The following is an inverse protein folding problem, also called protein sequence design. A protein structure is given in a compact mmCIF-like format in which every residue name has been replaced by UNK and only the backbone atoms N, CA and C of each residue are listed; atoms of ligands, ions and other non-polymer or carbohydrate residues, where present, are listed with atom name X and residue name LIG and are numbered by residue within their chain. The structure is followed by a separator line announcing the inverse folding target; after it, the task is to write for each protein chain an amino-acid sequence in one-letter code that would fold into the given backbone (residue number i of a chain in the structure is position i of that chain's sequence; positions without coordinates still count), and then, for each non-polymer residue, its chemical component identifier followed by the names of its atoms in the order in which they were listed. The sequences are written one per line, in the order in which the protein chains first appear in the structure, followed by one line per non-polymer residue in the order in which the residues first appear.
data_IF_191202710261
#
_entry.id   IF_191202710261
#
_cell.length_a   1.000
_cell.length_b   1.000
_cell.length_c   1.000
_cell.angle_alpha   90.00
_cell.angle_beta   90.00
_cell.angle_gamma   90.00
#
_symmetry.space_group_name_H-M   'P 1'
#
loop_
_entity.id
_entity.type
_entity.pdbx_description
1 polymer ?
#
# COMPACT_ATOMS: atom_id res chain seq x y z
N UNK A 1 9.94 33.50 5.13
CA UNK A 1 10.47 32.47 4.45
C UNK A 1 9.08 32.35 3.57
N UNK A 2 9.38 31.77 2.02
CA UNK A 2 8.31 31.85 1.33
C UNK A 2 7.87 30.38 1.24
N UNK A 3 6.63 29.68 2.05
CA UNK A 3 6.37 28.27 2.14
C UNK A 3 5.44 28.05 1.21
N UNK A 4 5.56 27.26 0.82
CA UNK A 4 4.62 26.68 -0.60
C UNK A 4 3.50 25.06 0.24
N UNK A 5 2.15 25.42 0.20
CA UNK A 5 1.16 24.38 0.64
C UNK A 5 1.75 22.97 -0.39
N UNK A 6 2.13 21.82 0.07
CA UNK A 6 2.16 20.51 -0.73
C UNK A 6 0.76 20.23 -1.12
N UNK A 7 1.14 19.88 -2.49
CA UNK A 7 -0.16 19.19 -3.39
C UNK A 7 -0.09 18.56 -3.92
N UNK A 8 0.84 17.98 -4.07
CA UNK A 8 1.74 16.23 -4.81
C UNK A 8 3.00 16.49 -5.01
N UNK A 9 3.46 15.24 -5.45
CA UNK A 9 4.79 15.40 -6.20
C UNK A 9 5.57 15.91 -7.64
N UNK A 10 4.94 16.94 -7.55
CA UNK A 10 5.11 18.26 -8.49
C UNK A 10 6.61 19.10 -8.58
N UNK A 11 7.19 19.01 -10.04
CA UNK A 11 8.47 19.44 -9.82
C UNK A 11 9.01 20.83 -9.26
N UNK A 12 8.30 21.58 -9.31
CA UNK A 12 8.57 22.99 -8.46
C UNK A 12 9.18 23.01 -7.10
N UNK A 13 9.13 21.78 -6.32
CA UNK A 13 9.57 21.56 -5.32
C UNK A 13 10.76 20.23 -5.03
N UNK A 14 10.40 19.42 -5.94
CA UNK A 14 11.20 17.97 -6.09
C UNK A 14 12.33 18.01 -7.10
N UNK A 15 13.14 19.42 -7.21
CA UNK A 15 13.64 19.92 -8.58
C UNK A 15 15.29 20.08 -7.42
N UNK A 16 16.71 20.55 -8.13
CA UNK A 16 17.84 20.26 -7.65
C UNK A 16 17.87 22.00 -6.97
N UNK A 17 17.46 22.59 -7.98
CA UNK A 17 16.85 24.25 -7.63
C UNK A 17 15.54 24.29 -6.42
N UNK A 18 15.12 24.11 -5.33
CA UNK A 18 14.10 24.24 -4.62
C UNK A 18 14.05 26.43 -4.95
N UNK A 19 13.34 26.18 -5.37
CA UNK A 19 12.45 27.82 -5.31
C UNK A 19 11.93 28.06 -4.01
N UNK A 20 11.42 27.58 -3.40
CA UNK A 20 10.74 28.32 -2.21
C UNK A 20 11.84 27.44 -0.79
N UNK A 21 11.45 28.29 0.39
CA UNK A 21 12.09 28.06 1.57
C UNK A 21 11.59 26.83 2.32
N UNK A 22 10.52 26.12 1.99
CA UNK A 22 9.81 25.28 2.79
C UNK A 22 8.86 24.63 2.47
N UNK A 23 8.13 23.60 3.01
CA UNK A 23 6.86 22.53 2.48
C UNK A 23 6.22 23.06 3.60
N UNK A 24 4.57 23.70 3.10
CA UNK A 24 3.71 23.14 4.39
C UNK A 24 2.79 22.10 4.07
N UNK A 25 2.46 21.82 5.22
CA UNK A 25 1.34 20.75 5.16
C UNK A 25 0.33 20.74 6.08
N UNK A 26 -0.84 20.24 5.48
CA UNK A 26 -1.99 19.99 6.46
C UNK A 26 -2.23 19.03 7.29
N UNK A 27 -2.33 18.65 8.64
CA UNK A 27 -2.18 17.71 9.28
C UNK A 27 -3.49 17.23 9.43
N UNK A 28 -4.48 15.98 9.04
CA UNK A 28 -5.72 15.68 9.78
C UNK A 28 -5.66 14.09 9.89
N UNK A 29 -6.62 13.96 10.72
CA UNK A 29 -6.74 12.70 11.46
C UNK A 29 -7.24 12.30 12.68
N UNK A 30 -8.19 11.36 13.25
CA UNK A 30 -8.15 11.06 14.63
C UNK A 30 -7.55 10.16 14.99
N UNK A 31 -6.32 9.73 14.37
CA UNK A 31 -5.44 8.63 14.87
C UNK A 31 -4.03 9.70 14.66
N UNK A 32 -2.84 8.88 15.28
CA UNK A 32 -1.76 9.51 15.00
C UNK A 32 -0.89 8.96 13.76
N UNK A 33 -1.76 7.48 13.44
CA UNK A 33 -1.33 6.95 12.30
C UNK A 33 -1.99 7.92 10.95
N UNK A 34 -3.22 8.21 11.02
CA UNK A 34 -3.60 8.99 9.90
C UNK A 34 -2.72 10.26 9.84
N UNK A 35 -2.45 11.15 11.34
CA UNK A 35 -2.07 12.40 11.01
C UNK A 35 -0.68 12.24 10.44
N UNK A 36 0.48 11.04 10.63
CA UNK A 36 1.46 11.35 9.85
C UNK A 36 1.37 11.07 8.65
N UNK A 37 0.15 9.73 7.80
CA UNK A 37 -0.02 9.73 6.77
C UNK A 37 -0.01 10.82 6.23
N UNK A 38 -0.90 11.55 6.46
CA UNK A 38 -1.44 13.55 5.93
C UNK A 38 -0.03 14.13 5.70
N UNK A 39 0.91 14.17 6.48
CA UNK A 39 1.87 14.68 6.83
C UNK A 39 3.23 14.24 5.65
N UNK A 40 3.42 12.71 5.72
CA UNK A 40 4.38 11.56 5.26
C UNK A 40 5.10 12.16 3.84
N UNK A 41 4.65 12.60 3.14
CA UNK A 41 4.90 13.15 1.44
C UNK A 41 5.32 14.52 1.43
N UNK A 42 4.77 15.34 2.31
CA UNK A 42 5.21 16.62 2.41
C UNK A 42 6.67 16.77 3.37
N UNK A 43 6.99 15.98 4.65
CA UNK A 43 8.34 15.49 4.80
C UNK A 43 9.09 15.42 3.88
N UNK A 44 8.62 13.69 3.33
CA UNK A 44 9.64 13.20 2.36
C UNK A 44 10.30 13.78 1.17
N UNK A 45 9.47 15.18 0.82
CA UNK A 45 9.79 15.83 -0.09
C UNK A 45 11.01 16.96 0.65
N UNK A 46 10.92 17.34 1.51
CA UNK A 46 12.04 18.29 2.10
C UNK A 46 12.97 17.30 3.02
N UNK A 47 13.04 16.06 3.06
CA UNK A 47 14.10 15.63 2.91
C UNK A 47 14.83 14.95 2.39
N UNK A 48 14.22 14.65 0.79
CA UNK A 48 14.90 14.77 -0.16
C UNK A 48 15.81 16.17 -0.94
N UNK A 49 15.37 17.04 -0.83
CA UNK A 49 16.03 18.38 -1.11
C UNK A 49 17.98 18.12 -0.16
N UNK A 50 18.82 18.93 -1.34
CA UNK A 50 19.98 19.03 -1.40
C UNK A 50 20.33 20.32 0.09
N UNK A 51 19.56 20.86 0.10
CA UNK A 51 19.71 21.98 1.01
C UNK A 51 18.81 22.05 2.19
N UNK A 52 19.08 22.30 3.16
CA UNK A 52 18.11 22.68 4.70
C UNK A 52 16.69 23.27 3.89
N UNK A 53 15.56 22.75 4.11
CA UNK A 53 14.32 23.37 3.93
C UNK A 53 13.20 23.70 5.57
N UNK A 54 12.35 24.33 5.37
CA UNK A 54 11.34 24.61 6.68
C UNK A 54 10.73 23.31 6.24
N UNK A 55 9.53 22.77 7.42
CA UNK A 55 8.92 21.90 7.03
C UNK A 55 7.92 22.14 8.47
N UNK A 56 6.70 22.83 7.96
CA UNK A 56 5.80 23.66 8.58
C UNK A 56 4.34 22.63 8.64
N UNK A 57 3.70 22.22 10.00
CA UNK A 57 2.45 21.73 9.74
C UNK A 57 1.39 23.43 9.79
N UNK A 58 1.13 23.78 8.36
CA UNK A 58 0.70 24.52 8.35
C UNK A 58 -1.42 24.98 8.37
N UNK A 59 -1.77 23.89 9.02
CA UNK A 59 -3.23 23.41 9.35
C UNK A 59 -3.05 21.87 10.03
N UNK A 60 -3.83 22.45 11.63
CA UNK A 60 -3.38 20.78 12.07
C UNK A 60 -4.70 20.75 12.63
N UNK A 61 -5.31 19.84 12.47
CA UNK A 61 -6.82 19.10 13.58
C UNK A 61 -6.39 18.07 14.18
N UNK A 62 -6.31 18.30 15.29
CA UNK A 62 -5.98 17.25 16.56
C UNK A 62 -7.07 17.08 17.15
N UNK A 63 -8.14 17.31 16.95
CA UNK A 63 -9.45 17.13 18.02
C UNK A 63 -9.47 18.19 18.93
N UNK A 64 -10.98 18.04 20.03
CA UNK A 64 -10.97 18.99 20.97
C UNK A 64 -10.07 18.36 22.20
N UNK A 65 -9.80 17.35 22.31
CA UNK A 65 -8.89 16.81 23.90
C UNK A 65 -7.85 17.40 23.77
N UNK A 66 -7.27 18.26 25.11
CA UNK A 66 -5.81 19.04 25.18
C UNK A 66 -4.79 18.14 25.00
N UNK A 67 -5.43 16.63 25.78
CA UNK A 67 -4.12 15.97 26.01
C UNK A 67 -3.41 14.94 24.81
N UNK A 68 -4.24 15.46 23.67
CA UNK A 68 -3.82 15.29 22.34
C UNK A 68 -2.21 15.38 22.05
N UNK A 69 -2.87 17.01 22.04
CA UNK A 69 -1.69 17.99 21.36
C UNK A 69 -0.15 17.66 21.54
N UNK A 70 -0.37 17.32 22.89
CA UNK A 70 1.49 17.31 23.24
C UNK A 70 2.15 16.25 22.30
N UNK A 71 1.49 14.83 22.58
CA UNK A 71 1.99 13.82 21.61
C UNK A 71 2.08 14.04 19.84
N UNK A 72 0.73 14.46 19.36
CA UNK A 72 0.91 14.84 17.81
C UNK A 72 2.13 16.05 17.85
N UNK A 73 2.47 16.90 18.56
CA UNK A 73 3.34 18.05 18.45
C UNK A 73 4.69 17.41 18.45
N UNK A 74 4.92 16.60 19.17
CA UNK A 74 6.18 15.27 19.54
C UNK A 74 6.37 14.86 18.20
N UNK A 75 5.20 13.81 17.64
CA UNK A 75 5.47 12.60 16.90
C UNK A 75 5.99 13.89 15.47
N UNK A 76 5.11 15.14 15.01
CA UNK A 76 5.22 15.78 13.73
C UNK A 76 6.89 16.46 14.39
N UNK A 77 7.38 16.81 15.09
CA UNK A 77 8.43 17.23 15.75
C UNK A 77 9.93 16.60 15.10
N UNK A 78 9.78 15.20 15.46
CA UNK A 78 10.26 13.96 15.36
C UNK A 78 10.61 13.44 13.60
N UNK A 79 9.24 13.75 12.78
CA UNK A 79 9.14 13.94 11.34
C UNK A 79 9.62 15.09 10.75
N UNK A 80 9.88 15.80 11.39
CA UNK A 80 10.98 17.39 11.07
C UNK A 80 9.91 18.56 10.96
N UNK A 81 9.02 18.87 11.42
CA UNK A 81 8.18 19.71 11.96
C UNK A 81 8.99 20.69 12.30
N UNK A 82 8.86 22.05 11.98
CA UNK A 82 9.54 23.44 12.83
C UNK A 82 8.79 24.63 12.83
N UNK A 83 7.05 24.10 12.62
CA UNK A 83 6.14 25.51 13.21
C UNK A 83 5.01 24.31 13.05
N UNK A 84 4.16 24.50 13.92
CA UNK A 84 2.42 24.30 14.08
C UNK A 84 1.91 24.91 13.95
N UNK A 85 0.83 25.24 13.47
CA UNK A 85 -0.01 26.31 13.33
C UNK A 85 -1.58 25.18 13.44
N UNK A 86 -2.12 25.22 14.62
CA UNK A 86 -3.25 24.43 14.95
C UNK A 86 -4.76 25.11 14.61
N UNK A 87 -5.83 24.69 14.46
CA UNK A 87 -7.21 25.41 13.92
C UNK A 87 -7.68 24.60 15.31
N UNK A 88 -8.13 25.29 16.34
CA UNK A 88 -9.37 25.67 17.26
C UNK A 88 -9.83 26.22 17.49
N UNK A 89 -11.21 26.48 18.33
CA UNK A 89 -12.22 27.26 19.24
C UNK A 89 -12.17 26.93 20.38
N UNK A 90 -11.57 25.79 21.43
CA UNK A 90 -11.94 25.12 22.46
C UNK A 90 -10.38 26.06 23.34
N UNK A 91 -11.15 27.00 24.80
CA UNK A 91 -10.25 27.54 25.58
C UNK A 91 -9.27 26.66 26.09
N UNK A 92 -9.53 25.27 26.53
CA UNK A 92 -8.77 24.33 26.93
C UNK A 92 -7.62 23.66 26.10
N UNK A 93 -8.09 23.58 25.11
CA UNK A 93 -7.08 23.29 24.29
C UNK A 93 -5.79 24.70 23.68
N UNK A 94 -6.72 25.67 23.27
CA UNK A 94 -5.67 27.33 23.24
C UNK A 94 -4.51 27.19 24.73
N UNK A 95 -5.18 27.14 25.69
CA UNK A 95 -4.34 27.04 26.84
C UNK A 95 -3.43 26.01 26.89
N UNK A 96 -3.80 24.64 26.05
CA UNK A 96 -2.51 23.28 26.47
C UNK A 96 -1.31 24.06 25.34
N UNK A 97 -1.84 24.68 24.14
CA UNK A 97 -0.94 24.77 23.13
C UNK A 97 -0.08 26.38 23.62
N UNK A 98 -0.65 26.48 24.31
CA UNK A 98 0.30 27.96 25.00
C UNK A 98 1.51 27.50 25.84
N UNK A 99 0.59 26.35 26.81
CA UNK A 99 1.84 25.49 27.56
C UNK A 99 3.29 24.95 26.21
N UNK A 100 2.60 24.40 25.57
CA UNK A 100 3.47 23.02 24.35
C UNK A 100 3.91 24.14 23.77
N UNK A 101 3.91 25.13 23.21
CA UNK A 101 4.56 25.98 22.39
C UNK A 101 5.52 27.10 23.43
N UNK A 102 5.30 27.67 24.43
CA UNK A 102 6.51 27.74 25.73
C UNK A 102 7.68 26.64 26.17
N UNK A 103 7.17 25.17 25.78
CA UNK A 103 8.07 24.49 26.35
C UNK A 103 8.90 24.43 24.93
N UNK A 104 8.60 24.53 23.78
CA UNK A 104 8.91 24.00 22.49
C UNK A 104 9.81 25.45 21.94
N UNK A 105 9.57 26.44 22.61
CA UNK A 105 10.69 27.50 22.37
C UNK A 105 11.89 27.78 23.41
N UNK A 106 11.86 26.55 24.69
CA UNK A 106 12.82 26.81 25.23
C UNK A 106 14.08 25.48 25.03
N UNK A 107 13.52 24.68 24.08
CA UNK A 107 14.08 23.60 23.96
C UNK A 107 15.28 23.76 22.69
N UNK A 108 15.97 23.91 23.42
CA UNK A 108 17.80 24.10 22.42
C UNK A 108 17.98 23.01 21.68
N UNK A 109 17.37 21.60 21.83
CA UNK A 109 17.64 20.86 21.34
C UNK A 109 16.81 20.47 19.82
N UNK A 110 16.31 21.15 19.81
CA UNK A 110 15.12 21.00 18.66
C UNK A 110 15.18 21.60 17.22
N UNK A 111 16.07 22.96 16.97
CA UNK A 111 16.81 22.99 16.07
C UNK A 111 18.36 22.69 15.39
N UNK A 112 18.81 21.58 16.36
CA UNK A 112 19.71 20.40 16.05
C UNK A 112 19.05 19.32 15.66
N UNK A 113 18.03 18.81 16.00
CA UNK A 113 17.20 17.68 15.74
C UNK A 113 17.47 17.43 14.12
N UNK A 114 18.52 16.57 13.85
CA UNK A 114 18.14 16.45 12.48
C UNK A 114 17.82 14.55 12.25
N UNK A 115 16.48 14.69 11.86
CA UNK A 115 16.16 12.84 11.65
C UNK A 115 16.61 12.58 10.21
N UNK A 116 16.62 11.25 9.99
CA UNK A 116 16.90 10.88 8.71
C UNK A 116 15.95 9.68 8.29
N UNK A 117 15.63 10.06 6.74
CA UNK A 117 14.76 8.66 5.89
C UNK A 117 15.28 8.11 5.03
N UNK A 118 14.26 6.75 5.21
CA UNK A 118 14.66 5.44 4.30
C UNK A 118 13.22 5.32 3.52
N UNK A 119 13.62 5.35 2.07
CA UNK A 119 12.55 5.20 1.22
C UNK A 119 11.83 4.08 1.04
N UNK A 120 10.45 4.56 0.51
CA UNK A 120 9.92 3.98 -0.10
C UNK A 120 9.26 4.15 -1.36
N UNK A 121 9.01 3.60 -2.22
CA UNK A 121 7.91 3.89 -3.56
C UNK A 121 6.77 4.06 -3.39
N UNK A 122 5.73 5.21 -4.04
CA UNK A 122 4.59 5.23 -3.37
C UNK A 122 3.61 3.54 -3.57
N UNK A 123 4.25 3.48 -4.70
CA UNK A 123 3.33 2.01 -5.48
C UNK A 123 3.61 0.96 -4.44
N UNK A 124 4.14 0.98 -3.14
CA UNK A 124 4.59 -0.20 -2.16
C UNK A 124 3.79 0.09 -0.78
N UNK A 125 3.13 1.19 -0.86
CA UNK A 125 2.49 1.33 0.45
C UNK A 125 1.00 0.47 0.68
N UNK A 126 1.70 -0.21 1.92
CA UNK A 126 0.72 -1.07 2.00
C UNK A 126 1.20 -2.55 1.21
N UNK A 127 2.42 -3.19 2.13
CA UNK A 127 2.47 -3.55 3.41
C UNK A 127 3.57 -2.69 3.74
N UNK A 128 3.97 -1.10 2.97
CA UNK A 128 5.06 0.05 3.27
C UNK A 128 4.37 0.71 4.40
N UNK A 129 4.60 1.54 5.43
CA UNK A 129 3.96 2.16 5.97
C UNK A 129 4.58 3.47 6.44
N UNK A 130 4.64 4.49 6.47
CA UNK A 130 4.68 5.77 7.03
C UNK A 130 5.09 5.77 8.47
N UNK A 131 6.60 5.53 9.25
CA UNK A 131 6.55 5.43 10.54
C UNK A 131 7.94 5.93 10.78
N UNK A 132 7.81 5.77 12.28
CA UNK A 132 9.30 6.10 12.59
C UNK A 132 10.21 4.56 13.06
N UNK A 133 11.26 4.27 12.57
CA UNK A 133 12.22 3.52 12.49
C UNK A 133 12.63 3.75 14.05
N UNK A 134 13.23 2.31 14.59
CA UNK A 134 14.14 2.09 15.19
C UNK A 134 15.30 2.82 14.95
N UNK A 135 16.43 3.47 15.59
CA UNK A 135 17.61 4.54 15.60
C UNK A 135 16.85 5.50 15.37
N UNK A 136 15.50 6.26 15.03
CA UNK A 136 15.25 7.71 14.85
C UNK A 136 15.01 8.03 13.29
N UNK A 137 15.61 7.10 12.32
CA UNK A 137 14.93 7.70 10.66
C UNK A 137 13.44 7.49 10.49
N UNK A 138 13.27 7.88 9.62
CA UNK A 138 11.20 7.63 9.60
C UNK A 138 11.27 6.79 8.33
N UNK A 139 10.37 6.08 8.08
CA UNK A 139 10.33 5.16 6.51
C UNK A 139 9.48 6.08 5.94
N UNK A 140 9.31 6.80 4.53
CA UNK A 140 8.69 7.51 3.81
C UNK A 140 8.21 6.87 2.66
N UNK A 141 7.52 7.30 2.28
CA UNK A 141 7.09 7.41 0.74
C UNK A 141 7.64 7.85 0.10
N UNK A 142 8.09 7.76 -1.18
CA UNK A 142 8.42 8.84 -2.20
C UNK A 142 8.08 8.58 -3.24
N UNK A 143 8.13 9.44 -4.68
CA UNK A 143 7.68 9.64 -5.51
C UNK A 143 8.92 8.81 -7.27
N UNK A 144 9.87 8.22 -6.35
CA UNK A 144 11.24 6.92 -6.47
C UNK A 144 10.39 6.25 -7.21
N UNK A 145 10.65 5.80 -8.85
CA UNK A 145 10.36 4.32 -9.52
C UNK A 145 10.71 3.01 -8.82
N UNK A 146 10.21 1.89 -8.65
CA UNK A 146 10.13 0.88 -7.96
C UNK A 146 8.86 -0.17 -7.81
N UNK A 147 8.74 -1.19 -6.62
CA UNK A 147 7.20 -1.38 -7.12
C UNK A 147 7.57 -2.21 -5.83
N UNK A 148 6.04 -3.40 -4.93
CA UNK A 148 5.73 -3.99 -4.70
C UNK A 148 6.41 -5.49 -4.83
N UNK A 149 7.01 -6.52 -4.11
CA UNK A 149 7.21 -7.54 -4.37
C UNK A 149 6.25 -8.82 -3.46
N UNK A 150 5.71 -9.55 -4.48
CA UNK A 150 5.14 -10.72 -3.53
C UNK A 150 5.48 -11.75 -3.03
N UNK A 151 6.26 -11.78 -1.80
CA UNK A 151 6.88 -12.90 -0.92
C UNK A 151 5.95 -13.81 -0.18
N UNK A 152 5.39 -14.00 -0.54
CA UNK A 152 4.03 -15.16 -0.30
C UNK A 152 3.13 -14.07 1.62
N UNK A 153 3.29 -14.68 2.21
CA UNK A 153 2.94 -13.97 3.82
C UNK A 153 3.38 -13.52 4.83
N UNK A 154 4.49 -14.13 4.61
CA UNK A 154 5.50 -13.99 5.86
C UNK A 154 6.62 -13.33 5.34
N UNK A 155 6.68 -12.63 4.43
CA UNK A 155 7.41 -11.75 4.47
C UNK A 155 7.02 -10.58 3.20
N UNK A 156 7.44 -9.28 3.49
CA UNK A 156 7.11 -8.28 2.80
C UNK A 156 8.35 -7.27 1.95
N UNK A 157 7.92 -6.89 0.74
CA UNK A 157 9.37 -6.15 0.57
C UNK A 157 8.97 -5.49 -0.98
N UNK A 158 10.25 -4.54 -1.69
CA UNK A 158 9.99 -3.41 -2.50
C UNK A 158 10.94 -3.32 -2.93
N UNK A 159 11.21 -3.37 -4.48
CA UNK A 159 12.33 -2.54 -4.95
C UNK A 159 11.95 -0.79 -5.17
N UNK A 160 13.00 -0.25 -4.74
CA UNK A 160 13.34 1.26 -5.09
C UNK A 160 14.37 1.38 -5.97
N UNK A 161 14.28 2.46 -7.03
CA UNK A 161 15.27 2.91 -7.98
C UNK A 161 15.09 4.52 -7.92
N UNK A 162 16.60 5.47 -7.41
CA UNK A 162 16.11 6.24 -7.29
C UNK A 162 17.13 7.61 -7.53
N UNK A 163 17.76 7.21 -9.23
CA UNK A 163 18.61 7.42 -9.42
C UNK A 163 19.46 6.91 -8.86
N UNK A 164 20.88 8.07 -8.33
CA UNK A 164 22.13 7.06 -7.54
C UNK A 164 21.66 6.05 -6.29
N UNK A 165 20.26 6.04 -6.00
CA UNK A 165 19.99 5.11 -4.75
C UNK A 165 18.62 3.73 -5.25
N UNK A 166 19.48 2.48 -5.61
CA UNK A 166 18.60 1.38 -5.60
C UNK A 166 19.11 0.57 -5.04
N UNK A 167 18.08 -0.61 -4.50
CA UNK A 167 17.62 -1.09 -3.47
C UNK A 167 16.73 -2.14 -3.38
N UNK A 168 16.69 -3.47 -2.89
CA UNK A 168 15.42 -3.79 -2.29
C UNK A 168 15.67 -3.80 -0.89
N UNK A 169 14.23 -3.63 -0.34
CA UNK A 169 13.91 -3.61 1.12
C UNK A 169 13.30 -4.72 1.61
N UNK A 170 12.90 -5.98 2.24
CA UNK A 170 12.61 -6.47 2.66
C UNK A 170 12.67 -6.53 4.34
N UNK A 171 11.21 -7.14 4.87
CA UNK A 171 10.92 -7.02 6.17
C UNK A 171 9.90 -8.69 6.34
N UNK A 172 10.23 -9.26 7.41
CA UNK A 172 9.23 -10.34 8.30
C UNK A 172 8.37 -9.33 8.85
N UNK A 173 6.73 -10.33 8.45
CA UNK A 173 5.35 -9.55 9.01
C UNK A 173 5.11 -10.52 10.18
N UNK A 174 5.64 -11.17 10.91
CA UNK A 174 5.63 -11.27 11.99
C UNK A 174 6.46 -11.10 13.66
N UNK A 175 7.80 -11.80 12.93
CA UNK A 175 8.68 -12.12 14.46
C UNK A 175 9.86 -11.99 13.40
N UNK A 176 11.35 -11.55 14.06
CA UNK A 176 12.61 -12.20 13.41
C UNK A 176 12.82 -12.86 13.15
N UNK A 177 13.56 -13.29 11.85
CA UNK A 177 13.70 -14.85 11.56
C UNK A 177 15.13 -14.64 10.71
N UNK A 178 15.97 -15.83 10.98
CA UNK A 178 17.21 -16.36 10.00
C UNK A 178 16.52 -17.27 9.21
N UNK A 179 17.20 -16.69 7.64
CA UNK A 179 16.62 -17.48 6.62
C UNK A 179 18.30 -17.22 5.95
N UNK A 180 17.92 -18.60 4.40
CA UNK A 180 18.49 -18.21 3.62
C UNK A 180 17.74 -17.12 2.36
N UNK A 181 18.29 -16.14 1.86
CA UNK A 181 17.81 -15.79 0.60
C UNK A 181 18.40 -16.36 0.07
N UNK A 182 17.83 -17.34 -1.32
CA UNK A 182 18.05 -17.61 -2.53
C UNK A 182 18.56 -16.45 -3.48
N UNK A 183 19.65 -16.15 -4.31
CA UNK A 183 19.72 -15.38 -5.23
C UNK A 183 21.33 -16.06 -5.92
N UNK A 184 21.87 -15.78 -6.98
CA UNK A 184 23.03 -16.31 -7.88
C UNK A 184 23.91 -15.25 -7.42
N UNK A 185 23.27 -13.99 -7.29
CA UNK A 185 24.94 -13.07 -6.94
C UNK A 185 24.88 -12.48 -5.67
N UNK A 186 25.18 -13.45 -4.69
CA UNK A 186 25.12 -13.30 -3.56
C UNK A 186 26.36 -12.26 -2.81
N UNK A 187 27.77 -12.44 -3.58
CA UNK A 187 28.82 -12.21 -3.13
C UNK A 187 28.64 -10.45 -3.62
N UNK A 188 27.87 -9.97 -4.64
CA UNK A 188 27.56 -8.22 -5.16
C UNK A 188 26.58 -7.44 -3.98
N UNK A 189 25.94 -8.28 -3.30
CA UNK A 189 25.19 -8.04 -2.56
C UNK A 189 25.64 -7.55 -1.08
N UNK A 190 25.46 -5.92 -0.73
CA UNK A 190 25.49 -5.19 0.67
C UNK A 190 24.25 -5.36 1.71
N UNK A 191 24.48 -5.34 2.97
CA UNK A 191 23.14 -5.43 3.72
C UNK A 191 23.31 -4.06 4.74
N UNK A 192 22.20 -3.66 4.91
CA UNK A 192 22.12 -2.69 5.99
C UNK A 192 20.79 -2.04 6.35
N UNK A 193 20.85 -2.83 7.61
CA UNK A 193 19.79 -2.74 8.78
C UNK A 193 19.59 -1.01 8.92
N UNK A 194 17.95 -0.81 9.32
CA UNK A 194 17.65 0.84 9.52
C UNK A 194 17.75 1.53 10.89
N UNK A 195 17.95 0.19 12.00
CA UNK A 195 18.74 0.91 13.26
C UNK A 195 20.25 1.09 13.50
N UNK A 196 20.79 0.79 12.18
CA UNK A 196 22.53 0.52 11.95
C UNK A 196 23.26 -0.77 12.84
N UNK A 197 22.70 -1.66 13.24
CA UNK A 197 22.90 -3.16 13.53
C UNK A 197 23.29 -3.97 12.35
N UNK A 198 24.34 -4.54 12.34
CA UNK A 198 25.19 -5.42 11.80
C UNK A 198 23.86 -6.98 11.42
N UNK A 199 23.75 -6.84 9.63
CA UNK A 199 23.04 -7.85 9.83
C UNK A 199 23.74 -9.32 9.75
N UNK A 200 24.56 -9.46 10.22
CA UNK A 200 25.34 -10.47 10.38
C UNK A 200 25.33 -11.77 8.94
N UNK A 201 25.15 -11.18 7.92
CA UNK A 201 25.32 -11.98 6.50
C UNK A 201 26.17 -12.64 6.47
N UNK A 202 25.84 -14.25 6.38
CA UNK A 202 26.80 -15.49 5.89
C UNK A 202 26.58 -15.84 4.21
N UNK A 203 27.44 -15.56 3.67
CA UNK A 203 27.88 -16.42 2.13
C UNK A 203 27.37 -17.70 2.38
N UNK A 204 26.66 -18.32 1.44
CA UNK A 204 26.03 -19.66 1.46
C UNK A 204 26.48 -19.84 0.50
N UNK A 205 25.86 -21.83 0.06
CA UNK A 205 25.87 -21.94 -1.60
C UNK A 205 24.33 -22.01 -2.18
N UNK A 206 24.32 -21.14 -2.77
CA UNK A 206 23.15 -20.78 -3.25
C UNK A 206 22.20 -19.80 -2.62
N UNK A 207 23.11 -19.04 -1.92
CA UNK A 207 22.35 -17.58 -1.36
C UNK A 207 23.09 -17.16 -0.46
N UNK A 208 22.33 -16.14 0.85
CA UNK A 208 22.94 -15.81 1.92
C UNK A 208 22.16 -15.79 2.77
N UNK A 209 22.96 -16.34 4.14
CA UNK A 209 22.02 -16.45 5.50
C UNK A 209 22.07 -15.20 6.15
N UNK A 210 20.92 -14.46 6.18
CA UNK A 210 20.36 -13.05 6.73
C UNK A 210 19.55 -13.44 8.21
N UNK A 211 19.93 -12.40 9.07
CA UNK A 211 18.15 -11.97 10.22
C UNK A 211 17.54 -11.10 9.52
N UNK A 212 16.36 -10.92 9.25
CA UNK A 212 15.07 -10.72 8.61
C UNK A 212 14.07 -9.78 10.21
N UNK A 213 14.42 -9.12 9.91
CA UNK A 213 13.27 -8.02 11.13
C UNK A 213 11.93 -8.06 10.60
N UNK A 214 11.17 -7.08 11.53
CA UNK A 214 10.22 -6.52 11.24
C UNK A 214 9.96 -5.43 10.82
N UNK A 215 11.18 -4.88 10.76
CA UNK A 215 11.39 -3.44 9.80
C UNK A 215 12.62 -3.96 8.90
N UNK A 216 12.17 -2.72 7.88
CA UNK A 216 13.08 -3.18 6.74
C UNK A 216 14.73 -3.19 6.77
N UNK A 217 15.27 -4.67 6.09
CA UNK A 217 16.61 -4.71 6.09
C UNK A 217 16.70 -4.42 4.28
N UNK A 218 17.86 -3.56 4.04
CA UNK A 218 18.13 -3.01 2.68
C UNK A 218 19.55 -3.79 2.30
N UNK A 219 19.07 -4.15 0.88
CA UNK A 219 20.14 -4.84 0.25
C UNK A 219 20.41 -4.17 -1.56
N UNK A 220 21.72 -3.46 -1.54
CA UNK A 220 22.27 -2.96 -2.65
C UNK A 220 22.69 -4.15 -3.12
N UNK A 221 23.08 -3.25 -4.30
CA UNK A 221 24.51 -4.14 -5.71
C UNK A 221 23.65 -5.60 -6.25
N UNK A 222 22.57 -5.29 -6.41
CA UNK A 222 21.59 -6.14 -7.34
C UNK A 222 20.45 -5.81 -7.91
N UNK A 223 20.36 -6.17 -8.79
CA UNK A 223 18.65 -5.73 -9.60
C UNK A 223 17.90 -7.37 -9.74
N UNK A 224 18.72 -8.69 -9.00
CA UNK A 224 17.79 -9.67 -8.78
C UNK A 224 16.94 -9.67 -7.98
N UNK A 225 16.00 -9.95 -7.26
CA UNK A 225 15.21 -10.26 -6.24
C UNK A 225 15.60 -11.51 -5.09
N UNK A 226 16.51 -10.98 -4.26
CA UNK A 226 16.87 -12.16 -3.24
C UNK A 226 15.53 -12.37 -2.54
N UNK A 227 15.34 -14.06 -3.07
CA UNK A 227 13.94 -14.37 -2.37
C UNK A 227 13.94 -15.68 -0.88
N UNK A 228 13.24 -15.18 0.08
CA UNK A 228 13.49 -15.79 1.01
C UNK A 228 13.13 -17.36 1.10
N UNK A 229 13.96 -18.49 1.36
CA UNK A 229 13.68 -20.11 1.57
C UNK A 229 12.54 -20.29 1.85
N UNK A 230 12.03 -20.05 3.47
CA UNK A 230 10.28 -20.04 3.70
C UNK A 230 9.40 -19.40 2.85
N UNK A 231 9.83 -18.44 2.05
CA UNK A 231 8.67 -18.13 0.97
C UNK A 231 8.49 -19.00 -0.33
N UNK A 232 9.43 -19.84 -0.59
CA UNK A 232 9.63 -20.92 -1.74
C UNK A 232 8.83 -22.12 -1.22
N UNK A 233 9.40 -22.37 -0.07
CA UNK A 233 8.38 -23.59 0.53
C UNK A 233 7.38 -23.42 1.10
N UNK A 234 6.85 -22.18 1.34
CA UNK A 234 5.16 -21.43 1.58
C UNK A 234 4.25 -21.78 0.15
N UNK A 235 5.09 -21.27 -0.80
CA UNK A 235 4.45 -21.11 -2.32
C UNK A 235 4.19 -22.65 -2.89
N UNK A 236 4.93 -23.77 -2.47
CA UNK A 236 5.01 -24.63 -2.83
C UNK A 236 4.24 -25.54 -2.03
N UNK A 237 4.08 -25.28 -0.61
CA UNK A 237 3.48 -26.16 0.16
C UNK A 237 1.80 -25.60 -0.24
N UNK A 238 1.22 -24.72 -0.31
CA UNK A 238 -0.11 -23.57 -0.81
C UNK A 238 -0.17 -24.47 -2.17
N UNK A 239 0.33 -24.24 -3.47
CA UNK A 239 0.35 -24.68 -5.12
C UNK A 239 0.02 -26.15 -4.71
N UNK A 240 0.58 -27.12 -3.57
CA UNK A 240 0.30 -28.43 -3.74
C UNK A 240 -0.81 -28.72 -3.21
N UNK A 241 -1.64 -27.97 -1.92
CA UNK A 241 -2.45 -27.48 -1.88
C UNK A 241 -4.03 -27.70 -2.43
N UNK A 242 -3.73 -26.56 -3.21
CA UNK A 242 -4.80 -26.49 -4.39
C UNK A 242 -4.47 -27.13 -5.82
N UNK A 243 -3.56 -28.38 -5.82
CA UNK A 243 -3.53 -29.34 -6.66
C UNK A 243 -4.29 -30.77 -6.08
N UNK A 244 -4.04 -30.77 -4.97
CA UNK A 244 -4.84 -32.24 -4.19
C UNK A 244 -6.59 -31.55 -3.88
N UNK A 245 -6.92 -30.10 -3.96
CA UNK A 245 -8.36 -29.72 -4.48
C UNK A 245 -8.60 -30.26 -5.74
N UNK A 246 -7.64 -29.63 -6.74
CA UNK A 246 -8.25 -30.11 -8.25
C UNK A 246 -8.55 -31.38 -8.25
N UNK A 247 -7.47 -32.29 -7.72
CA UNK A 247 -7.73 -33.88 -7.84
C UNK A 247 -8.95 -34.15 -7.44
N UNK A 248 -9.72 -33.70 -6.07
CA UNK A 248 -10.70 -34.43 -5.58
C UNK A 248 -11.67 -33.64 -6.27
N UNK A 249 -11.68 -32.52 -6.56
CA UNK A 249 -12.78 -32.02 -7.50
C UNK A 249 -12.41 -32.11 -9.26
N UNK A 250 -12.00 -33.40 -9.38
CA UNK A 250 -11.83 -33.64 -11.16
C UNK A 250 -11.43 -32.77 -11.81
N UNK A 251 -10.95 -31.35 -11.30
CA UNK A 251 -10.64 -29.67 -12.18
C UNK A 251 -9.31 -30.61 -13.05
N UNK A 252 -9.10 -30.13 -13.98
CA UNK A 252 -8.19 -30.54 -14.92
C UNK A 252 -7.65 -28.75 -15.19
N UNK A 253 -5.89 -29.21 -14.42
CA UNK A 253 -5.34 -28.30 -14.11
C UNK A 253 -3.82 -28.61 -14.71
N UNK A 254 -3.27 -29.52 -15.59
CA UNK A 254 -2.33 -29.79 -16.41
C UNK A 254 -1.03 -28.55 -16.76
N UNK A 255 -2.16 -27.45 -16.89
CA UNK A 255 -1.13 -26.00 -17.94
C UNK A 255 -0.25 -25.55 -16.66
N UNK A 256 -1.42 -25.57 -15.45
CA UNK A 256 -0.98 -24.70 -14.14
C UNK A 256 -0.02 -25.38 -13.45
N UNK A 257 0.10 -27.25 -13.32
CA UNK A 257 1.08 -27.66 -12.71
C UNK A 257 2.34 -27.63 -13.93
N UNK A 258 2.55 -27.72 -15.12
CA UNK A 258 3.51 -27.62 -15.86
C UNK A 258 4.37 -25.96 -15.94
N UNK A 259 3.42 -25.29 -15.79
CA UNK A 259 3.84 -24.00 -15.50
C UNK A 259 4.36 -23.35 -14.06
N UNK A 260 3.65 -24.11 -13.57
CA UNK A 260 4.51 -24.44 -12.08
C UNK A 260 6.01 -24.82 -11.82
N UNK A 261 5.88 -25.78 -12.17
CA UNK A 261 7.12 -26.89 -12.13
C UNK A 261 8.16 -26.61 -13.03
N UNK A 262 8.16 -26.39 -14.04
CA UNK A 262 8.83 -25.10 -14.88
C UNK A 262 9.60 -24.34 -14.30
N UNK A 263 8.75 -23.56 -13.21
CA UNK A 263 9.13 -22.27 -12.63
C UNK A 263 9.52 -22.95 -11.74
N UNK A 264 9.55 -23.99 -10.97
CA UNK A 264 10.21 -24.35 -9.69
C UNK A 264 11.82 -24.89 -10.18
N UNK A 265 11.64 -25.79 -11.55
CA UNK A 265 13.14 -26.32 -11.47
C UNK A 265 14.33 -24.76 -12.36
N UNK A 266 13.64 -23.35 -12.55
CA UNK A 266 14.38 -22.68 -12.65
C UNK A 266 15.20 -22.02 -11.82
N UNK A 267 14.61 -22.10 -10.42
CA UNK A 267 15.37 -21.72 -9.01
C UNK A 267 16.59 -21.74 -9.21
N UNK A 268 17.29 -22.79 -9.46
CA UNK A 268 18.61 -22.41 -9.60
C UNK A 268 19.70 -21.61 -9.92
N UNK A 269 18.84 -20.81 -11.13
CA UNK A 269 19.44 -20.25 -12.14
C UNK A 269 18.74 -18.80 -12.43
N UNK A 270 17.52 -18.83 -12.24
CA UNK A 270 17.29 -17.11 -11.66
C UNK A 270 16.28 -17.36 -10.36
N UNK A 271 16.34 -17.50 -9.37
CA UNK A 271 15.67 -17.71 -8.06
C UNK A 271 14.51 -16.72 -7.86
N UNK A 272 14.74 -14.98 -8.40
CA UNK A 272 14.14 -14.33 -8.36
C UNK A 272 12.62 -13.87 -9.53
N UNK A 273 13.29 -14.31 -10.67
CA UNK A 273 12.23 -14.74 -11.69
C UNK A 273 11.16 -15.52 -11.57
N UNK A 274 11.78 -17.05 -11.51
CA UNK A 274 11.33 -17.78 -10.65
C UNK A 274 10.26 -17.94 -9.81
N UNK A 275 10.62 -17.54 -8.90
CA UNK A 275 9.85 -17.23 -7.84
C UNK A 275 8.18 -16.10 -7.89
N UNK A 276 8.95 -15.00 -8.46
CA UNK A 276 7.41 -14.60 -9.29
C UNK A 276 6.46 -15.15 -10.35
N UNK A 277 7.46 -15.92 -11.38
CA UNK A 277 6.66 -17.00 -11.96
C UNK A 277 6.10 -18.09 -10.98
N UNK A 278 6.09 -18.63 -10.36
CA UNK A 278 5.69 -19.75 -9.32
C UNK A 278 4.45 -18.85 -8.64
N UNK A 279 4.50 -17.57 -8.11
CA UNK A 279 3.63 -16.96 -7.79
C UNK A 279 2.34 -16.31 -8.90
N UNK A 280 2.85 -16.18 -9.69
CA UNK A 280 1.96 -16.05 -10.90
C UNK A 280 1.22 -17.46 -11.29
N UNK A 281 1.84 -18.68 -11.38
CA UNK A 281 0.95 -19.86 -11.74
C UNK A 281 -0.31 -20.41 -9.99
N UNK A 282 0.58 -19.82 -9.11
CA UNK A 282 -0.63 -19.85 -7.91
C UNK A 282 -1.87 -19.27 -8.01
N UNK A 283 -1.47 -17.92 -8.19
CA UNK A 283 -2.92 -16.64 -8.26
C UNK A 283 -3.80 -17.56 -9.05
N UNK A 284 -3.01 -18.05 -10.37
CA UNK A 284 -4.14 -18.33 -11.45
C UNK A 284 -4.65 -19.54 -11.03
N UNK A 285 -4.17 -20.48 -10.73
CA UNK A 285 -5.04 -21.84 -10.16
C UNK A 285 -5.82 -21.30 -9.46
N UNK A 286 -5.84 -20.67 -7.96
CA UNK A 286 -6.55 -20.12 -6.68
C UNK A 286 -7.61 -19.28 -7.42
N UNK A 287 -7.96 -18.59 -8.62
CA UNK A 287 -8.98 -17.68 -9.19
C UNK A 287 -9.96 -19.00 -9.14
N UNK A 288 -9.67 -20.33 -9.60
CA UNK A 288 -10.45 -21.43 -10.11
C UNK A 288 -11.16 -21.94 -8.72
N UNK A 289 -10.71 -21.25 -7.44
CA UNK A 289 -11.44 -22.27 -6.39
C UNK A 289 -12.32 -20.84 -5.65
N UNK A 290 -11.81 -19.70 -5.91
CA UNK A 290 -12.13 -18.62 -4.87
C UNK A 290 -13.34 -18.76 -4.62
N UNK A 291 -14.02 -18.54 -3.73
CA UNK A 291 -15.49 -18.06 -3.67
C UNK A 291 -16.38 -17.06 -3.36
N UNK A 292 -14.94 -16.20 -3.39
CA UNK A 292 -15.63 -14.78 -4.07
C UNK A 292 -15.30 -14.12 -5.80
N UNK A 293 -15.92 -12.75 -6.05
CA UNK A 293 -15.81 -12.39 -7.29
C UNK A 293 -14.97 -10.70 -6.94
N UNK A 294 -13.56 -11.38 -7.86
CA UNK A 294 -12.78 -10.07 -8.01
C UNK A 294 -13.17 -9.27 -9.20
N UNK A 295 -13.18 -8.16 -9.54
CA UNK A 295 -13.45 -7.64 -10.94
C UNK A 295 -12.52 -6.25 -10.89
N UNK A 296 -11.82 -6.15 -11.93
CA UNK A 296 -10.91 -4.71 -11.74
C UNK A 296 -11.55 -4.06 -13.28
N UNK A 297 -11.91 -3.02 -12.32
CA UNK A 297 -12.75 -2.17 -12.66
C UNK A 297 -12.02 -1.32 -14.54
N UNK A 298 -10.96 -1.47 -14.45
CA UNK A 298 -10.53 -1.30 -16.03
C UNK A 298 -10.91 -2.42 -17.02
N UNK A 299 -11.34 -3.32 -16.64
CA UNK A 299 -12.08 -4.19 -17.57
C UNK A 299 -13.79 -4.13 -17.92
N UNK A 300 -14.21 -2.69 -17.98
CA UNK A 300 -15.90 -2.51 -17.94
C UNK A 300 -15.51 -2.05 -19.48
N UNK A 301 -16.25 -2.35 -20.42
CA UNK A 301 -16.51 -2.39 -22.16
C UNK A 301 -17.41 -1.32 -22.36
N UNK A 302 -18.24 -0.92 -21.27
CA UNK A 302 -19.65 -0.22 -21.31
C UNK A 302 -19.50 1.00 -20.72
N UNK A 303 -18.68 1.95 -20.48
CA UNK A 303 -18.50 3.07 -19.33
C UNK A 303 -18.49 4.47 -20.47
N UNK A 304 -18.96 5.57 -19.32
CA UNK A 304 -18.62 6.71 -20.02
C UNK A 304 -17.67 7.42 -18.90
N UNK A 305 -16.70 6.87 -18.15
CA UNK A 305 -15.89 7.00 -17.78
C UNK A 305 -14.49 7.71 -18.66
N UNK A 306 -14.14 8.59 -17.95
CA UNK A 306 -12.92 9.56 -18.75
C UNK A 306 -11.74 8.69 -19.56
N UNK A 307 -11.33 7.86 -18.99
CA UNK A 307 -10.26 6.62 -19.37
C UNK A 307 -10.04 5.44 -18.80
N UNK A 308 -8.96 4.42 -19.08
CA UNK A 308 -8.10 3.69 -18.39
C UNK A 308 -6.59 4.32 -17.92
N UNK A 309 -6.26 4.48 -17.18
CA UNK A 309 -5.20 4.82 -17.08
C UNK A 309 -4.48 3.66 -15.90
N UNK A 310 -2.81 4.20 -16.85
CA UNK A 310 -1.76 3.29 -15.82
C UNK A 310 -1.54 3.76 -14.38
N UNK A 311 -1.62 3.12 -13.49
CA UNK A 311 -1.57 3.95 -12.18
C UNK A 311 -0.82 2.76 -11.62
N UNK A 312 0.48 2.52 -11.26
CA UNK A 312 1.09 1.71 -10.36
C UNK A 312 1.05 1.39 -9.06
N UNK A 313 1.16 0.49 -8.07
CA UNK A 313 0.57 0.28 -6.79
C UNK A 313 -1.33 0.14 -7.00
N UNK A 314 -1.70 -0.04 -8.25
CA UNK A 314 -2.63 -0.94 -7.94
C UNK A 314 -3.03 -2.39 -8.41
N UNK A 315 -4.31 -2.94 -8.51
CA UNK A 315 -4.43 -4.14 -9.08
C UNK A 315 -4.14 -3.94 -10.49
N UNK A 316 -3.25 -5.05 -11.10
CA UNK A 316 -3.15 -4.93 -12.30
C UNK A 316 -1.97 -3.88 -13.01
N UNK A 317 -1.82 -2.92 -12.09
CA UNK A 317 -1.26 -1.25 -12.63
C UNK A 317 -2.57 -0.61 -13.20
N UNK A 318 -3.43 -0.70 -13.64
CA UNK A 318 -4.36 -0.02 -14.15
C UNK A 318 -5.55 0.21 -13.47
N UNK A 319 -6.25 1.27 -13.69
CA UNK A 319 -7.61 1.93 -13.06
C UNK A 319 -8.37 2.24 -13.62
N UNK A 320 -9.96 2.68 -13.86
CA UNK A 320 -10.76 3.26 -14.60
C UNK A 320 -10.81 4.94 -13.80
N UNK A 321 -10.41 5.38 -14.49
CA UNK A 321 -10.23 6.88 -14.36
C UNK A 321 -11.44 7.80 -14.61
N UNK A 322 -11.78 8.81 -13.69
CA UNK A 322 -12.73 9.61 -13.75
C UNK A 322 -12.19 11.22 -13.47
N UNK A 323 -12.41 12.54 -14.45
CA UNK A 323 -11.72 13.73 -14.37
C UNK A 323 -12.98 13.97 -14.92
N UNK A 324 -13.74 15.35 -14.06
CA UNK A 324 -14.66 16.07 -14.55
C UNK A 324 -13.55 17.66 -14.53
N UNK A 325 -14.05 18.28 -15.88
CA UNK A 325 -14.08 20.00 -16.09
C UNK A 325 -14.65 20.72 -15.21
N UNK A 326 -14.31 21.94 -14.78
CA UNK A 326 -15.10 23.15 -13.82
C UNK A 326 -16.35 23.58 -14.08
N UNK A 327 -16.50 23.09 -15.90
CA UNK A 327 -17.64 23.45 -16.60
C UNK A 327 -18.88 22.22 -16.89
N UNK A 328 -18.23 20.92 -16.36
CA UNK A 328 -19.46 19.98 -16.60
C UNK A 328 -20.31 20.06 -15.67
N UNK A 329 -21.56 19.78 -16.26
CA UNK A 329 -22.53 19.97 -16.31
C UNK A 329 -22.94 18.16 -15.15
N UNK A 330 -23.43 18.76 -14.13
CA UNK A 330 -23.39 17.28 -13.26
C UNK A 330 -24.42 16.34 -13.52
N UNK A 331 -23.57 14.83 -13.92
CA UNK A 331 -23.81 13.97 -15.09
C UNK A 331 -23.47 12.94 -14.20
N UNK A 332 -24.35 11.47 -14.11
CA UNK A 332 -24.33 10.87 -13.47
C UNK A 332 -23.42 9.83 -14.62
N UNK A 333 -21.93 9.09 -13.87
CA UNK A 333 -20.87 7.94 -14.91
C UNK A 333 -21.37 6.88 -14.27
N UNK A 334 -21.50 5.84 -15.57
CA UNK A 334 -21.58 4.53 -15.57
C UNK A 334 -20.54 3.47 -15.73
N UNK A 335 -20.35 2.80 -15.35
CA UNK A 335 -19.27 1.61 -16.13
C UNK A 335 -20.30 0.17 -15.75
N UNK A 336 -20.64 -1.15 -16.75
CA UNK A 336 -21.22 -1.90 -16.36
C UNK A 336 -20.01 -3.17 -16.29
N UNK A 337 -20.68 -4.03 -15.74
CA UNK A 337 -19.69 -5.57 -15.21
C UNK A 337 -20.61 -6.50 -15.75
N UNK A 338 -20.38 -7.67 -16.47
CA UNK A 338 -20.76 -9.00 -15.96
C UNK A 338 -19.53 -9.64 -14.79
N UNK A 339 -20.10 -10.11 -14.13
CA UNK A 339 -19.17 -11.40 -12.83
C UNK A 339 -20.19 -12.82 -13.10
N UNK A 340 -19.02 -13.79 -12.57
CA UNK A 340 -19.49 -14.87 -11.93
C UNK A 340 -19.45 -15.28 -10.39
N UNK A 341 -20.81 -15.12 -10.15
CA UNK A 341 -21.00 -15.32 -8.03
C UNK A 341 -21.05 -16.70 -8.23
N UNK A 342 -20.26 -16.68 -7.33
CA UNK A 342 -19.18 -18.58 -7.11
C UNK A 342 -19.67 -18.60 -5.44
N UNK A 343 -20.79 -18.50 -4.89
CA UNK A 343 -21.46 -18.69 -3.67
C UNK A 343 -23.18 -18.34 -3.80
N UNK A 344 -23.83 -18.56 -2.80
CA UNK A 344 -25.18 -18.59 -2.88
C UNK A 344 -25.40 -17.91 -1.12
N UNK A 345 -24.55 -17.48 -0.56
CA UNK A 345 -24.42 -16.73 0.88
C UNK A 345 -24.03 -15.59 0.52
N UNK A 346 -24.88 -14.83 1.89
CA UNK A 346 -24.59 -13.14 1.83
C UNK A 346 -23.25 -12.74 1.57
N UNK A 347 -22.98 -11.98 0.22
CA UNK A 347 -21.86 -11.47 0.05
C UNK A 347 -21.60 -9.63 0.43
N UNK A 348 -20.47 -9.70 1.09
CA UNK A 348 -20.09 -8.16 1.09
C UNK A 348 -19.49 -7.48 -0.20
N UNK A 349 -19.66 -6.16 -0.70
CA UNK A 349 -19.72 -5.29 -1.65
C UNK A 349 -18.91 -4.63 -1.55
N UNK A 350 -17.06 -4.33 -2.03
CA UNK A 350 -16.41 -3.79 -1.65
C UNK A 350 -15.80 -2.87 -2.54
N UNK A 351 -15.68 -1.84 -2.76
CA UNK A 351 -14.60 -0.71 -3.67
C UNK A 351 -13.52 -0.56 -3.68
N UNK A 352 -12.47 -0.69 -4.35
CA UNK A 352 -10.93 -0.34 -3.85
C UNK A 352 -11.02 0.66 -4.77
N UNK A 353 -10.81 1.88 -4.57
CA UNK A 353 -10.69 3.77 -5.21
C UNK A 353 -9.98 4.52 -4.01
N UNK A 354 -9.38 5.50 -5.46
CA UNK A 354 -9.31 6.90 -4.92
C UNK A 354 -10.62 7.56 -4.86
N UNK A 355 -10.86 8.25 -3.77
CA UNK A 355 -12.01 9.39 -3.71
C UNK A 355 -12.15 10.53 -2.56
N UNK A 356 -12.24 11.91 -3.04
CA UNK A 356 -11.77 12.47 -2.26
C UNK A 356 -13.07 12.51 -0.93
N UNK A 357 -12.88 12.85 0.17
CA UNK A 357 -13.87 12.37 1.40
C UNK A 357 -14.72 13.20 0.80
N UNK A 358 -15.41 14.45 0.65
CA UNK A 358 -16.27 15.43 0.29
C UNK A 358 -17.09 14.63 -1.29
N UNK A 359 -16.85 13.77 -2.27
CA UNK A 359 -16.51 12.67 -2.87
C UNK A 359 -17.28 11.41 -3.00
N UNK A 360 -16.76 10.68 -1.61
CA UNK A 360 -17.74 9.47 -1.54
C UNK A 360 -19.43 9.31 -1.15
N UNK A 361 -19.90 10.04 -0.71
CA UNK A 361 -20.78 9.54 -0.85
C UNK A 361 -21.93 9.39 -2.35
N UNK A 362 -21.48 9.92 -3.40
CA UNK A 362 -21.45 10.16 -5.02
C UNK A 362 -21.52 8.99 -5.45
N UNK A 363 -20.62 7.51 -5.21
CA UNK A 363 -20.49 6.17 -5.51
C UNK A 363 -21.15 5.58 -5.34
N UNK A 364 -22.03 4.45 -5.65
CA UNK A 364 -22.65 3.61 -6.10
C UNK A 364 -22.83 2.39 -6.68
N UNK A 365 -22.86 1.53 -6.18
CA UNK A 365 -22.95 -0.13 -7.19
C UNK A 365 -24.61 -0.72 -7.04
N UNK A 366 -25.02 -0.94 -7.88
CA UNK A 366 -25.99 -1.81 -7.80
C UNK A 366 -25.86 -3.17 -8.47
N UNK A 367 -25.95 -3.94 -7.72
CA UNK A 367 -25.65 -5.39 -8.02
C UNK A 367 -27.68 -6.21 -8.10
N UNK A 368 -27.64 -6.80 -9.33
CA UNK A 368 -29.44 -7.38 -9.27
C UNK A 368 -30.05 -5.63 -9.38
N UNK A 369 -31.21 -5.39 -8.52
CA UNK A 369 -31.88 -4.34 -8.20
C UNK A 369 -31.17 -3.73 -7.13
N UNK A 370 -30.46 -3.83 -6.18
CA UNK A 370 -30.15 -3.01 -4.74
C UNK A 370 -29.08 -2.04 -5.38
N UNK A 371 -29.23 -0.77 -5.12
CA UNK A 371 -28.07 -0.09 -5.14
C UNK A 371 -27.37 -0.13 -3.60
N UNK A 372 -26.18 0.20 -3.68
CA UNK A 372 -24.84 -0.13 -2.65
C UNK A 372 -24.21 1.36 -2.56
N UNK A 373 -23.70 2.08 -1.44
CA UNK A 373 -23.13 3.09 -1.47
C UNK A 373 -22.05 2.87 -0.58
N UNK A 374 -20.85 3.76 -0.63
CA UNK A 374 -20.03 4.03 0.55
C UNK A 374 -20.39 3.62 2.09
N UNK A 375 -19.65 2.97 3.17
CA UNK A 375 -19.97 3.36 4.55
C UNK A 375 -18.97 3.60 5.16
N UNK A 376 -19.05 4.72 5.54
CA UNK A 376 -17.66 5.00 6.57
C UNK A 376 -15.99 5.24 5.92
N UNK A 377 -15.41 5.62 6.49
CA UNK A 377 -13.92 6.17 5.93
C UNK A 377 -13.42 4.82 4.84
N UNK A 378 -12.20 5.04 4.19
CA UNK A 378 -11.79 4.06 3.59
C UNK A 378 -10.71 3.63 4.69
N UNK A 379 -10.12 1.89 4.20
CA UNK A 379 -9.64 1.65 5.11
C UNK A 379 -8.35 0.69 4.20
N UNK A 380 -7.45 0.19 4.92
CA UNK A 380 -6.05 -0.53 4.45
C UNK A 380 -5.79 0.48 3.48
N UNK A 381 -5.21 2.00 3.52
CA UNK A 381 -4.95 2.32 2.41
C UNK A 381 -3.53 2.26 1.83
N UNK A 382 -3.44 2.47 0.53
CA UNK A 382 -2.53 1.93 -0.26
C UNK A 382 -2.24 2.98 -1.35
N UNK A 383 -1.21 2.31 -2.45
CA UNK A 383 -0.44 3.66 -3.62
C UNK A 383 -1.01 4.70 -3.23
N UNK A 384 -1.23 5.70 -4.43
CA UNK A 384 -1.41 7.24 -4.33
C UNK A 384 -3.24 7.64 -4.18
N UNK A 385 -3.33 7.25 -2.57
CA UNK A 385 -4.13 7.36 -2.26
C UNK A 385 -5.72 7.04 -2.04
N UNK A 386 -5.76 5.29 -2.87
CA UNK A 386 -6.63 4.64 -2.46
C UNK A 386 -6.55 3.78 -1.79
N UNK A 387 -7.77 3.53 -1.30
CA UNK A 387 -8.75 3.03 0.27
C UNK A 387 -9.62 1.70 -0.57
N UNK A 388 -9.97 0.88 0.59
CA UNK A 388 -11.18 -0.01 0.40
C UNK A 388 -12.45 0.65 1.09
N UNK A 389 -13.49 0.77 0.28
CA UNK A 389 -14.82 0.76 0.66
C UNK A 389 -15.83 0.24 1.04
N UNK A 390 -16.64 0.00 2.10
CA UNK A 390 -17.39 -0.96 2.26
C UNK A 390 -18.60 -0.39 1.73
N UNK A 391 -19.32 -1.33 0.58
CA UNK A 391 -20.62 -0.47 0.50
C UNK A 391 -21.96 -1.46 1.12
N UNK A 392 -21.80 -2.45 1.54
CA UNK A 392 -22.54 -3.25 2.51
C UNK A 392 -22.82 -4.66 1.92
N UNK A 393 -24.16 -5.83 2.01
CA UNK A 393 -24.23 -6.51 1.56
C UNK A 393 -25.16 -7.01 0.79
N UNK A 394 -25.24 -7.75 -0.17
CA UNK A 394 -26.49 -8.30 -1.61
C UNK A 394 -26.34 -9.91 -1.24
N UNK A 395 -27.30 -10.37 -1.98
CA UNK A 395 -27.51 -11.57 -2.36
C UNK A 395 -27.68 -12.13 -3.38
N UNK A 396 -26.78 -12.69 -4.43
CA UNK A 396 -26.97 -12.92 -5.82
C UNK A 396 -27.43 -14.60 -6.04
N UNK A 397 -27.82 -15.30 -6.85
CA UNK A 397 -27.82 -16.10 -7.73
C UNK A 397 -26.59 -16.44 -7.72
N UNK A 398 -25.69 -17.71 -7.75
CA UNK A 398 -24.77 -18.35 -8.45
C UNK A 398 -25.02 -18.19 -9.81
N UNK A 399 -23.57 -18.11 -10.53
CA UNK A 399 -23.58 -17.68 -12.04
C UNK A 399 -23.51 -16.84 -12.44
N UNK A 400 -23.79 -16.62 -13.55
CA UNK A 400 -23.32 -14.80 -14.78
C UNK A 400 -23.93 -14.24 -13.77
N UNK A 401 -23.86 -12.86 -13.37
CA UNK A 401 -24.30 -11.79 -12.91
C UNK A 401 -24.34 -10.24 -13.51
N UNK A 402 -24.77 -9.27 -13.74
CA UNK A 402 -24.76 -8.14 -14.04
C UNK A 402 -24.43 -7.20 -12.43
N UNK A 403 -23.54 -6.35 -12.33
CA UNK A 403 -23.66 -5.08 -11.69
C UNK A 403 -23.66 -3.86 -12.47
N UNK A 404 -23.50 -2.80 -12.02
CA UNK A 404 -23.19 -1.86 -12.78
C UNK A 404 -22.23 -0.37 -11.65
N UNK A 405 -21.61 0.05 -11.71
CA UNK A 405 -20.88 1.14 -11.10
C UNK A 405 -21.70 2.51 -11.50
N UNK A 406 -21.89 3.49 -10.62
CA UNK A 406 -22.48 4.55 -10.77
C UNK A 406 -21.48 5.90 -9.77
N UNK A 407 -21.70 7.07 -10.11
CA UNK A 407 -20.86 7.94 -10.09
C UNK A 407 -21.16 9.57 -10.33
N UNK A 408 -21.81 9.93 -9.36
CA UNK A 408 -22.83 11.30 -9.43
C UNK A 408 -21.80 12.49 -9.18
N UNK A 409 -20.72 12.67 -10.55
CA UNK A 409 -19.62 13.88 -10.43
C UNK A 409 -19.71 15.04 -9.94
N UNK A 410 -19.83 15.32 -8.94
CA UNK A 410 -19.34 17.07 -8.65
C UNK A 410 -18.18 17.91 -9.87
N UNK A 411 -18.74 19.23 -10.16
CA UNK A 411 -17.54 19.66 -10.44
C UNK A 411 -16.11 19.67 -10.21
N UNK A 412 -15.24 19.22 -10.59
CA UNK A 412 -13.65 19.08 -10.37
C UNK A 412 -13.65 17.87 -10.14
N UNK A 413 -14.31 16.63 -9.70
CA UNK A 413 -14.03 14.92 -9.65
C UNK A 413 -13.15 14.92 -9.92
N UNK A 414 -11.68 14.41 -9.13
CA UNK A 414 -10.86 13.35 -9.62
C UNK A 414 -11.33 11.68 -8.76
N UNK A 415 -11.68 11.00 -9.40
CA UNK A 415 -12.05 9.45 -9.32
C UNK A 415 -10.98 8.66 -9.45
N UNK A 416 -10.87 7.54 -8.57
CA UNK A 416 -9.90 6.19 -9.95
C UNK A 416 -10.22 5.17 -9.17
N UNK A 417 -10.88 4.40 -10.32
CA UNK A 417 -11.75 2.84 -9.24
C UNK A 417 -10.55 1.74 -9.66
N UNK A 418 -10.13 0.73 -8.77
CA UNK A 418 -9.32 -0.38 -9.10
C UNK A 418 -9.77 -1.45 -8.98
N UNK A 419 -10.77 -2.04 -7.94
CA UNK A 419 -11.24 -3.19 -8.07
C UNK A 419 -12.65 -2.98 -7.50
N UNK A 420 -13.25 -4.14 -7.68
CA UNK A 420 -14.87 -4.61 -7.03
C UNK A 420 -14.40 -5.58 -6.72
N UNK A 421 -14.93 -5.84 -4.87
CA UNK A 421 -14.66 -7.77 -4.46
C UNK A 421 -16.19 -7.82 -3.91
N UNK A 422 -16.55 -8.97 -4.39
CA UNK A 422 -17.61 -9.69 -3.84
C UNK A 422 -17.26 -10.48 -2.66
N UNK A 423 -17.41 -10.91 -1.60
CA UNK A 423 -16.71 -11.15 -0.59
C UNK A 423 -18.26 -12.26 0.13
N UNK A 424 -17.66 -13.89 0.22
CA UNK A 424 -18.79 -14.20 1.18
C UNK A 424 -18.19 -14.28 2.48
N UNK A 425 -18.77 -13.81 3.49
CA UNK A 425 -18.44 -13.67 4.78
C UNK A 425 -17.10 -11.95 5.32
N UNK A 426 -16.97 -12.52 5.87
CA UNK A 426 -16.21 -10.97 6.70
C UNK A 426 -14.63 -11.06 5.51
N UNK A 427 -14.39 -9.37 4.79
CA UNK A 427 -13.35 -9.45 4.52
C UNK A 427 -12.55 -8.81 5.19
N UNK A 428 -11.21 -8.78 5.08
CA UNK A 428 -10.35 -8.35 5.76
C UNK A 428 -9.42 -7.08 4.64
N UNK A 429 -9.19 -6.29 3.91
CA UNK A 429 -8.87 -5.39 3.16
C UNK A 429 -7.23 -5.35 3.01
N UNK A 430 -6.26 -5.78 2.17
CA UNK A 430 -5.07 -6.01 1.93
C UNK A 430 -4.13 -5.35 0.92
N UNK A 431 -4.33 -4.01 0.88
CA UNK A 431 -3.94 -3.06 -0.19
C UNK A 431 -4.09 -4.03 -1.97
N UNK A 432 -3.35 -4.48 -2.57
CA UNK A 432 -3.82 -4.96 -3.91
C UNK A 432 -4.10 -5.95 -3.82
N UNK A 433 -3.88 -6.55 -2.91
CA UNK A 433 -3.73 -8.10 -2.91
C UNK A 433 -4.99 -9.28 -2.91
N UNK A 434 -5.86 -10.07 -3.74
CA UNK A 434 -6.99 -10.50 -3.54
C UNK A 434 -6.94 -11.68 -2.31
N UNK A 435 -8.19 -11.82 -1.68
CA UNK A 435 -8.39 -12.86 -0.86
C UNK A 435 -7.57 -14.01 -0.81
N UNK A 436 -7.23 -15.01 -0.17
CA UNK A 436 -6.51 -16.18 -0.36
C UNK A 436 -8.11 -17.08 -1.00
N UNK A 437 -7.42 -17.89 -2.27
CA UNK A 437 -9.04 -18.41 -2.52
C UNK A 437 -9.38 -19.52 -2.03
N UNK A 438 -8.91 -20.60 -0.87
CA UNK A 438 -9.87 -20.92 0.23
C UNK A 438 -9.45 -20.71 1.37
N UNK A 439 -10.04 -21.60 2.31
CA UNK A 439 -9.06 -21.08 3.84
C UNK A 439 -8.00 -22.51 4.13
N UNK A 440 -6.62 -21.47 3.73
CA UNK A 440 -5.23 -22.63 4.28
C UNK A 440 -5.21 -23.00 5.53
N UNK A 441 -5.95 -22.45 6.90
CA UNK A 441 -5.98 -23.36 7.55
C UNK A 441 -6.68 -24.43 7.97
N UNK A 442 -8.11 -24.66 7.20
CA UNK A 442 -8.48 -25.59 7.16
C UNK A 442 -7.89 -26.76 6.51
N UNK A 443 -6.88 -26.42 5.52
CA UNK A 443 -6.28 -27.74 4.93
C UNK A 443 -5.30 -27.79 5.61
N UNK A 444 -5.02 -29.42 5.94
CA UNK A 444 -3.96 -29.92 7.01
C UNK A 444 -2.59 -29.75 5.97
N UNK A 445 -1.74 -28.92 6.26
CA UNK A 445 -0.52 -28.87 5.95
C UNK A 445 0.34 -30.12 6.76
N UNK A 446 0.37 -31.52 6.57
CA UNK A 446 1.43 -32.11 7.18
C UNK A 446 3.12 -31.28 7.18
N UNK A 447 3.61 -31.19 8.23
CA UNK A 447 4.67 -30.53 8.47
C UNK A 447 5.71 -31.55 7.72
N UNK A 448 6.19 -31.38 6.70
CA UNK A 448 7.66 -31.72 6.06
C UNK A 448 8.56 -32.02 6.98
#
# INVERSE_FOLDING_TARGET
PVVQEWSGWASAYEGEAVAVDGIGARVSGQSPTQQIESACRAASTVYRWKTPGWFLATEMDGGNDPAQWQALIDDLASLGVRGWFARTTSKEVMAALASIASQKASDTALPSFASTAVYFPENALNPATAQRLPGGSWWLPSPASGNRVDLGTKFSGYRLVDGANSFFAIWSTDAPVRVKLRTTKARQMSFQSVDGADPKAKFVKGGVEVTIGTVPLLIFGTEDIPVPEPAVQETIARFSALAKLAESRRLEFMEERYGFTDALSGLDVNPGGSFVAMRQWYWRMGTRFATYSWVEAEFSRNHNFSEIQQRLGTSRSNVLSLKTSLESLAQTYYADYTFLARSDEELEVWVAAKIPAGSRQFLGVTVGSQLLTVQGEGLSAYGDGFAWYRLGTTRVIPGTNKMKITFDAPQGADVAIDTILLYPGSFRPNGIVPPDPIDFSAVAVKKG
#
